data_IF_826894632347
#
_entry.id   IF_826894632347
#
_cell.length_a   1.000
_cell.length_b   1.000
_cell.length_c   1.000
_cell.angle_alpha   90.00
_cell.angle_beta   90.00
_cell.angle_gamma   90.00
#
_symmetry.space_group_name_H-M   'P 1'
#
loop_
_entity.id
_entity.type
_entity.pdbx_description
1 polymer ?
#
# COMPACT_ATOMS: atom_id res chain seq x y z
N UNK A 1 -28.64 -50.17 -14.65
CA UNK A 1 -28.20 -48.97 -15.26
C UNK A 1 -28.58 -47.44 -14.63
N UNK A 2 -27.62 -46.68 -14.09
CA UNK A 2 -26.80 -45.81 -14.67
C UNK A 2 -28.10 -44.70 -14.99
N UNK A 3 -28.53 -43.57 -14.12
CA UNK A 3 -27.84 -42.16 -14.21
C UNK A 3 -27.37 -41.15 -13.49
N UNK A 4 -26.34 -41.22 -12.42
CA UNK A 4 -26.13 -40.38 -11.72
C UNK A 4 -25.20 -39.19 -12.42
N UNK A 5 -25.68 -38.11 -12.37
CA UNK A 5 -24.43 -36.92 -13.12
C UNK A 5 -25.35 -35.72 -13.33
N UNK A 6 -25.61 -34.55 -12.63
CA UNK A 6 -25.70 -33.38 -12.96
C UNK A 6 -26.07 -32.56 -11.87
N UNK A 7 -25.51 -32.38 -11.25
CA UNK A 7 -24.46 -31.32 -10.45
C UNK A 7 -23.25 -31.31 -9.62
N UNK A 8 -22.81 -31.26 -10.71
CA UNK A 8 -21.15 -30.86 -10.24
C UNK A 8 -20.47 -29.59 -11.38
N UNK A 9 -21.03 -28.56 -11.75
CA UNK A 9 -21.18 -27.75 -12.55
C UNK A 9 -21.06 -26.62 -12.07
N UNK A 10 -21.82 -25.85 -11.07
CA UNK A 10 -21.98 -24.35 -10.10
C UNK A 10 -20.98 -24.37 -8.94
N UNK A 11 -19.98 -25.25 -9.10
CA UNK A 11 -18.90 -25.09 -8.07
C UNK A 11 -17.53 -24.50 -8.10
N UNK A 12 -17.52 -24.47 -9.41
CA UNK A 12 -16.07 -23.79 -9.67
C UNK A 12 -15.80 -22.48 -10.19
N UNK A 13 -16.88 -21.60 -10.06
CA UNK A 13 -16.92 -20.20 -10.11
C UNK A 13 -16.88 -19.36 -8.52
N UNK A 14 -16.72 -19.90 -8.08
CA UNK A 14 -16.72 -19.38 -5.86
C UNK A 14 -15.22 -19.81 -5.62
N UNK A 15 -14.63 -20.17 -6.16
CA UNK A 15 -13.10 -20.24 -5.23
C UNK A 15 -12.65 -19.05 -5.69
N UNK A 16 -12.69 -18.14 -4.83
CA UNK A 16 -12.18 -17.12 -4.09
C UNK A 16 -10.97 -16.84 -5.31
N UNK A 17 -11.34 -15.73 -5.97
CA UNK A 17 -9.77 -15.36 -6.38
C UNK A 17 -8.96 -14.50 -4.99
N UNK A 18 -8.07 -15.64 -5.13
CA UNK A 18 -6.59 -15.49 -4.22
C UNK A 18 -5.84 -14.71 -4.83
N UNK A 19 -6.15 -13.27 -4.31
CA UNK A 19 -5.34 -12.03 -4.87
C UNK A 19 -3.43 -12.45 -4.27
N UNK A 20 -3.18 -12.77 -5.57
CA UNK A 20 -1.89 -13.50 -5.98
C UNK A 20 -0.72 -12.22 -5.02
N UNK A 21 -1.49 -10.77 -4.31
CA UNK A 21 -1.01 -9.81 -3.73
C UNK A 21 -1.09 -10.19 -1.98
N UNK A 22 0.29 -10.69 -1.66
CA UNK A 22 0.35 -10.52 -0.52
C UNK A 22 1.69 -9.58 -0.09
N UNK A 23 0.86 -7.84 0.12
CA UNK A 23 2.31 -7.08 0.37
C UNK A 23 3.26 -7.84 1.49
N UNK A 24 4.38 -7.41 0.88
CA UNK A 24 5.69 -7.67 1.73
C UNK A 24 5.50 -6.68 3.19
N UNK A 25 5.26 -7.38 4.28
CA UNK A 25 5.23 -6.62 5.33
C UNK A 25 6.71 -5.77 5.77
N UNK A 26 7.37 -5.92 4.40
CA UNK A 26 8.69 -5.21 4.69
C UNK A 26 9.20 -3.72 3.73
N UNK A 27 7.97 -3.74 3.79
CA UNK A 27 7.37 -2.71 2.46
C UNK A 27 6.59 -1.56 3.14
N UNK A 28 7.26 -0.17 3.24
CA UNK A 28 6.54 0.80 3.92
C UNK A 28 6.17 2.17 3.16
N UNK A 29 5.94 2.29 2.06
CA UNK A 29 5.69 3.33 1.42
C UNK A 29 5.65 4.84 2.13
N UNK A 30 6.45 5.73 1.70
CA UNK A 30 5.78 7.44 2.36
C UNK A 30 6.80 8.22 1.36
N UNK A 31 5.93 9.20 1.96
CA UNK A 31 6.21 10.48 0.96
C UNK A 31 6.97 11.64 2.20
N UNK A 32 7.98 11.78 1.38
CA UNK A 32 8.67 12.77 2.73
C UNK A 32 9.83 14.37 2.00
N UNK A 33 10.45 14.93 2.56
CA UNK A 33 10.99 15.86 1.94
C UNK A 33 12.22 15.92 2.73
N UNK A 34 13.65 16.44 2.09
CA UNK A 34 14.50 16.53 2.83
C UNK A 34 15.58 17.83 2.53
N UNK A 35 16.49 18.09 3.28
CA UNK A 35 16.73 19.77 2.82
C UNK A 35 17.68 19.74 1.58
N UNK A 36 18.58 18.60 1.44
CA UNK A 36 18.95 18.31 -0.09
C UNK A 36 18.06 18.36 -1.19
N UNK A 37 16.27 18.26 -1.23
CA UNK A 37 15.87 17.66 -2.00
C UNK A 37 14.80 19.03 -2.90
N UNK A 38 14.39 18.78 -4.05
CA UNK A 38 13.67 20.30 -4.24
C UNK A 38 11.96 19.25 -4.22
N UNK A 39 11.30 19.57 -3.08
CA UNK A 39 9.85 19.14 -3.15
C UNK A 39 9.75 17.97 -2.49
N UNK A 40 8.62 17.36 -2.74
CA UNK A 40 8.03 16.08 -2.15
C UNK A 40 8.54 15.02 -2.94
N UNK A 41 8.98 13.38 -2.21
CA UNK A 41 9.39 12.69 -2.85
C UNK A 41 9.21 11.78 -2.46
N UNK A 42 9.19 10.35 -3.25
CA UNK A 42 8.19 8.89 -2.48
C UNK A 42 9.23 8.15 -1.94
N UNK A 43 9.45 7.32 -0.76
CA UNK A 43 10.02 6.35 -0.22
C UNK A 43 9.57 5.28 0.08
N UNK A 44 10.85 4.40 0.63
CA UNK A 44 10.64 3.29 1.37
C UNK A 44 10.83 3.48 2.50
N UNK A 45 10.66 3.24 3.47
CA UNK A 45 11.20 2.97 5.05
C UNK A 45 11.84 1.70 5.16
N UNK A 46 12.96 1.87 5.71
CA UNK A 46 13.34 0.15 6.17
C UNK A 46 13.23 -0.31 7.61
N UNK A 47 11.92 -0.56 7.60
CA UNK A 47 11.44 -0.96 8.60
C UNK A 47 11.07 -0.41 9.90
N UNK A 48 10.63 -0.72 10.81
CA UNK A 48 10.24 0.32 12.21
C UNK A 48 11.25 1.34 12.87
N UNK A 49 11.22 2.80 12.42
CA UNK A 49 12.25 3.56 12.94
C UNK A 49 13.46 3.17 12.21
N UNK A 50 13.23 3.11 11.02
CA UNK A 50 14.43 2.98 9.82
C UNK A 50 14.10 4.50 8.89
N UNK A 51 15.75 4.28 8.29
CA UNK A 51 15.93 5.43 7.64
C UNK A 51 14.94 5.31 6.22
N UNK A 52 15.16 5.83 5.10
CA UNK A 52 14.30 5.87 3.78
C UNK A 52 14.64 5.63 2.47
N UNK A 53 14.75 4.61 1.88
CA UNK A 53 15.08 4.62 0.12
C UNK A 53 14.46 5.90 -0.29
N UNK A 54 14.87 6.75 -1.18
CA UNK A 54 14.61 7.68 -2.04
C UNK A 54 14.05 7.04 -3.49
N UNK A 55 12.80 6.53 -3.67
CA UNK A 55 12.44 5.94 -5.03
C UNK A 55 12.55 6.78 -6.31
N UNK A 56 12.21 8.17 -5.94
CA UNK A 56 12.43 9.38 -7.24
C UNK A 56 13.72 9.23 -7.79
N UNK A 57 14.91 9.35 -6.90
CA UNK A 57 16.22 8.89 -6.87
C UNK A 57 16.69 7.89 -7.97
N UNK A 58 16.03 6.66 -7.14
CA UNK A 58 16.40 4.89 -7.72
C UNK A 58 15.67 5.19 -9.21
N UNK A 59 14.34 5.55 -9.60
CA UNK A 59 13.23 5.94 -10.86
C UNK A 59 12.94 7.76 -11.20
N UNK A 60 13.96 8.06 -11.69
CA UNK A 60 13.53 9.49 -12.03
C UNK A 60 11.71 9.30 -12.83
N UNK A 61 11.35 8.22 -13.30
CA UNK A 61 10.25 8.32 -14.44
C UNK A 61 9.09 8.41 -13.33
N UNK A 62 9.30 7.78 -12.27
CA UNK A 62 8.16 8.16 -11.10
C UNK A 62 7.31 8.97 -10.60
N UNK A 63 6.24 8.76 -10.49
CA UNK A 63 5.82 10.50 -9.79
C UNK A 63 6.16 11.00 -8.70
N UNK A 64 5.62 12.26 -8.41
CA UNK A 64 6.02 12.86 -7.30
C UNK A 64 5.18 13.13 -6.02
N UNK A 65 3.62 12.41 -6.47
CA UNK A 65 2.72 12.36 -5.45
C UNK A 65 2.22 10.98 -5.39
N UNK A 66 1.47 10.13 -4.37
CA UNK A 66 1.37 9.12 -3.71
C UNK A 66 0.28 8.50 -4.35
N UNK A 67 -0.48 9.49 -4.96
CA UNK A 67 -1.86 9.70 -5.62
C UNK A 67 -1.53 9.08 -6.99
N UNK A 68 -0.93 9.34 -7.80
CA UNK A 68 -0.62 9.13 -9.13
C UNK A 68 0.86 7.82 -9.11
N UNK A 69 1.02 7.58 -8.19
CA UNK A 69 2.11 6.46 -8.01
C UNK A 69 1.12 5.32 -7.89
N UNK A 70 0.02 5.65 -6.98
CA UNK A 70 -1.39 4.60 -6.87
C UNK A 70 -1.77 3.89 -7.49
N UNK A 71 -2.04 5.31 -8.95
CA UNK A 71 -3.07 4.96 -9.58
C UNK A 71 -2.62 4.04 -10.84
N UNK A 72 -1.43 4.42 -11.10
CA UNK A 72 -0.06 2.97 -11.69
C UNK A 72 0.05 2.18 -11.41
N UNK A 73 -0.57 1.48 -10.00
CA UNK A 73 -0.67 0.41 -9.55
C UNK A 73 0.43 -0.58 -9.80
N UNK A 74 0.86 -1.87 -10.38
CA UNK A 74 1.71 -2.40 -10.27
C UNK A 74 2.71 -2.59 -11.14
N UNK A 75 2.67 -1.22 -12.08
CA UNK A 75 3.94 -0.62 -12.86
C UNK A 75 4.73 -0.20 -11.46
N UNK A 76 4.51 0.74 -11.13
CA UNK A 76 5.16 1.68 -9.76
C UNK A 76 5.71 0.82 -8.49
N UNK A 77 4.34 -0.26 -8.16
CA UNK A 77 5.00 -0.97 -7.14
C UNK A 77 5.96 -1.70 -7.70
N UNK A 78 6.19 -2.53 -8.56
CA UNK A 78 7.50 -3.38 -9.31
C UNK A 78 8.92 -2.79 -8.97
N UNK A 79 8.68 -1.15 -9.28
CA UNK A 79 9.84 -0.54 -8.97
C UNK A 79 10.11 -0.47 -7.88
N UNK A 80 9.12 0.26 -6.85
CA UNK A 80 9.26 -0.20 -5.07
C UNK A 80 10.20 -1.38 -4.48
N UNK A 81 9.47 -2.38 -5.00
CA UNK A 81 10.11 -3.95 -4.89
C UNK A 81 11.59 -3.85 -5.50
N UNK A 82 12.47 -3.79 -6.41
CA UNK A 82 13.38 -3.24 -6.58
C UNK A 82 14.02 -2.83 -6.23
N UNK A 83 13.35 -1.59 -5.62
CA UNK A 83 14.66 -0.47 -4.79
C UNK A 83 14.79 -0.75 -3.70
N UNK A 84 13.69 -1.95 -2.96
CA UNK A 84 13.87 -2.62 -1.99
C UNK A 84 15.31 -3.33 -1.78
N UNK A 85 15.01 -4.07 -2.73
CA UNK A 85 16.30 -5.82 -3.26
C UNK A 85 17.26 -4.91 -3.37
N UNK A 86 17.44 -3.82 -3.66
CA UNK A 86 19.16 -3.21 -4.22
C UNK A 86 19.50 -2.42 -2.91
N UNK A 87 19.20 -2.70 -1.95
CA UNK A 87 19.60 -2.00 -0.65
C UNK A 87 20.94 -0.91 -1.09
N UNK A 88 20.15 -0.40 -1.70
CA UNK A 88 20.34 1.46 -1.73
C UNK A 88 20.51 2.13 -0.81
N UNK A 89 21.80 3.02 -0.89
CA UNK A 89 21.86 4.32 0.44
C UNK A 89 20.53 4.53 0.73
N UNK A 90 20.80 4.35 2.14
CA UNK A 90 19.40 4.87 2.64
C UNK A 90 19.31 6.26 3.51
N UNK A 91 18.72 7.39 3.48
CA UNK A 91 18.62 8.62 3.89
C UNK A 91 18.25 8.39 5.71
N UNK A 92 19.07 9.25 6.44
CA UNK A 92 19.10 8.43 7.75
C UNK A 92 17.26 9.20 7.97
N UNK A 93 16.66 8.66 9.32
CA UNK A 93 15.89 9.14 9.57
C UNK A 93 15.32 10.43 9.93
N UNK A 94 16.45 10.82 10.76
CA UNK A 94 17.05 12.87 11.11
C UNK A 94 16.77 13.64 10.06
N UNK A 95 17.14 12.90 8.66
CA UNK A 95 17.16 14.03 7.19
C UNK A 95 16.23 14.10 6.68
N UNK A 96 14.69 13.47 7.13
CA UNK A 96 13.74 13.16 6.48
C UNK A 96 12.60 13.73 6.93
N UNK A 97 11.73 15.01 7.12
CA UNK A 97 10.36 14.78 7.26
C UNK A 97 9.11 14.26 6.56
N UNK A 98 8.86 13.69 7.22
CA UNK A 98 7.79 12.67 6.87
C UNK A 98 6.00 13.42 6.58
N UNK A 99 5.76 13.11 5.40
CA UNK A 99 4.45 13.68 5.06
C UNK A 99 3.44 12.49 5.22
N UNK A 100 1.94 13.36 5.31
CA UNK A 100 0.88 12.53 5.06
C UNK A 100 0.82 11.81 3.94
N UNK A 101 0.56 10.07 4.18
CA UNK A 101 0.51 9.55 2.88
C UNK A 101 -0.18 9.45 1.76
N UNK A 102 -1.32 10.79 1.46
CA UNK A 102 -1.87 11.24 0.73
C UNK A 102 -1.81 12.73 1.30
N UNK A 103 -1.17 14.02 -0.10
CA UNK A 103 -1.37 14.94 0.65
C UNK A 103 -2.51 15.82 0.22
N UNK A 104 -3.07 15.68 -0.91
CA UNK A 104 -3.96 16.11 -1.60
C UNK A 104 -5.48 14.94 -1.75
N UNK A 105 -5.66 14.41 -1.04
CA UNK A 105 -7.08 13.21 -1.22
C UNK A 105 -8.32 14.14 -1.84
N UNK A 106 -9.45 13.21 -3.01
CA UNK A 106 -10.42 14.28 -3.70
C UNK A 106 -11.53 14.10 -2.36
N UNK A 107 -11.71 12.23 -1.77
CA UNK A 107 -12.77 12.26 -0.69
C UNK A 107 -12.26 11.60 -0.04
N UNK A 108 -12.33 11.43 1.56
CA UNK A 108 -11.89 10.35 2.31
C UNK A 108 -13.63 10.10 2.62
N UNK A 109 -13.33 8.55 2.71
CA UNK A 109 -14.53 7.34 3.14
C UNK A 109 -13.93 7.40 4.30
N UNK A 110 -14.96 7.25 5.30
CA UNK A 110 -14.52 6.55 7.31
C UNK A 110 -15.78 5.57 6.95
N UNK A 111 -15.17 4.27 7.47
CA UNK A 111 -16.41 3.04 7.75
C UNK A 111 -16.05 3.44 9.39
N UNK A 112 -17.59 3.66 9.90
CA UNK A 112 -18.11 3.42 11.12
C UNK A 112 -18.23 1.91 11.46
N UNK A 113 -18.32 1.24 12.83
CA UNK A 113 -18.86 0.16 12.96
C UNK A 113 -18.43 -0.94 12.33
N UNK A 114 -17.02 -0.77 11.98
CA UNK A 114 -16.03 -1.78 11.52
C UNK A 114 -15.56 -2.99 12.66
N UNK A 115 -16.03 -2.35 14.01
CA UNK A 115 -15.45 -3.20 15.28
C UNK A 115 -16.14 -3.52 15.83
N UNK A 116 -16.73 -3.86 16.58
CA UNK A 116 -17.80 -5.20 17.39
C UNK A 116 -17.91 -3.92 18.71
N UNK A 117 -16.57 -3.63 19.22
CA UNK A 117 -16.45 -3.15 20.74
C UNK A 117 -17.06 -1.25 19.88
N UNK A 118 -16.78 -0.70 18.77
CA UNK A 118 -17.28 0.22 18.49
C UNK A 118 -18.35 0.39 18.73
N UNK A 119 -19.47 -0.50 18.13
CA UNK A 119 -20.85 -0.46 18.23
C UNK A 119 -21.44 -0.48 19.42
N UNK A 120 -20.86 -1.61 20.49
CA UNK A 120 -20.84 -1.64 21.72
C UNK A 120 -20.49 -0.10 22.65
N UNK A 121 -19.57 0.70 22.11
CA UNK A 121 -19.50 2.00 22.82
C UNK A 121 -20.63 2.92 22.31
N UNK A 122 -21.11 2.97 21.13
CA UNK A 122 -22.28 3.76 21.12
C UNK A 122 -23.52 3.19 21.08
N UNK A 123 -23.78 2.30 21.95
CA UNK A 123 -24.88 1.34 21.95
C UNK A 123 -25.65 1.03 20.82
N UNK A 124 -25.32 0.72 19.78
CA UNK A 124 -25.66 0.41 17.96
C UNK A 124 -25.87 -0.92 18.44
N UNK A 125 -26.87 -1.66 17.37
CA UNK A 125 -26.77 -3.11 17.58
C UNK A 125 -25.57 -3.07 16.08
N UNK A 126 -25.17 -3.99 16.42
CA UNK A 126 -23.90 -5.08 15.09
C UNK A 126 -24.44 -5.27 13.62
N UNK A 127 -24.16 -4.80 12.82
CA UNK A 127 -24.49 -4.87 11.64
C UNK A 127 -24.91 -6.06 11.21
#
# INVERSE_FOLDING_TARGET
>A
MLVSGRRRLLTVLLQAQKWPFQPSRDMRLVQFRAPHLVGPHLGLETGNGGGVINLNAFDPTLPKTMTQFLEQGEATLSVARRALAAQLPVLPRSEVTFLAPVTRPDKVVCVGMNYVDHCKEQNVPVP
#
